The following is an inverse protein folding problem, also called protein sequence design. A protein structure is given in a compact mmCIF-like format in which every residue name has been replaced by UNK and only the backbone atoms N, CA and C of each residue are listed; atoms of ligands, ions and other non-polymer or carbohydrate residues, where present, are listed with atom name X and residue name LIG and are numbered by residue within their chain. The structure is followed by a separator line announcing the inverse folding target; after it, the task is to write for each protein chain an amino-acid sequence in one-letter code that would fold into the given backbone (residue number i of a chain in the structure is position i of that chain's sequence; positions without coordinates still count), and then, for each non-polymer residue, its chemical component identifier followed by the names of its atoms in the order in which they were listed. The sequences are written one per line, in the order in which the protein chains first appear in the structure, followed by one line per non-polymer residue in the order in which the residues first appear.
data_IF_636999730210
#
_entry.id   IF_636999730210
#
_cell.length_a   1.000
_cell.length_b   1.000
_cell.length_c   1.000
_cell.angle_alpha   90.00
_cell.angle_beta   90.00
_cell.angle_gamma   90.00
#
_symmetry.space_group_name_H-M   'P 1'
#
loop_
_entity.id
_entity.type
_entity.pdbx_description
1 polymer ?
#
# COMPACT_ATOMS: atom_id res chain seq x y z
N UNK A 1 -14.33 11.71 -18.24
CA UNK A 1 -14.75 10.75 -18.07
C UNK A 1 -13.57 9.95 -17.07
N UNK A 2 -12.39 10.16 -17.17
CA UNK A 2 -11.68 9.20 -16.05
C UNK A 2 -11.74 10.37 -14.54
N UNK A 3 -11.91 11.20 -14.80
CA UNK A 3 -11.26 12.10 -13.13
C UNK A 3 -13.13 12.14 -12.59
N UNK A 4 -14.24 12.18 -13.93
CA UNK A 4 -15.68 12.13 -13.07
C UNK A 4 -15.77 11.00 -12.06
N UNK A 5 -15.14 9.39 -12.75
CA UNK A 5 -15.12 7.97 -12.16
C UNK A 5 -14.53 8.18 -10.27
N UNK A 6 -13.64 9.13 -10.54
CA UNK A 6 -13.06 9.32 -8.70
C UNK A 6 -13.77 10.00 -8.20
N UNK A 7 -14.60 11.29 -8.34
CA UNK A 7 -16.43 11.60 -7.59
C UNK A 7 -17.46 10.65 -7.83
N UNK A 8 -17.75 9.71 -8.66
CA UNK A 8 -18.62 8.63 -8.85
C UNK A 8 -18.08 7.59 -9.11
N UNK A 9 -17.86 6.81 -8.10
CA UNK A 9 -16.96 5.20 -8.46
C UNK A 9 -17.74 4.08 -8.53
N UNK A 10 -19.27 4.41 -8.76
CA UNK A 10 -20.28 3.82 -9.07
C UNK A 10 -20.13 3.70 -10.81
N UNK A 11 -19.57 4.24 -11.34
CA UNK A 11 -19.08 4.68 -13.00
C UNK A 11 -18.56 3.01 -13.74
N UNK A 12 -17.45 2.77 -12.26
CA UNK A 12 -16.60 1.79 -12.62
C UNK A 12 -17.64 0.34 -13.26
N UNK A 13 -18.49 0.50 -12.93
CA UNK A 13 -18.91 -0.82 -13.29
C UNK A 13 -19.05 -0.52 -14.79
N UNK A 14 -19.62 0.09 -15.31
CA UNK A 14 -19.80 0.21 -17.08
C UNK A 14 -18.39 0.08 -17.72
N UNK A 15 -17.57 -0.31 -16.53
CA UNK A 15 -16.23 -0.33 -17.66
C UNK A 15 -16.10 -1.79 -18.17
N UNK A 16 -15.43 -2.14 -19.66
CA UNK A 16 -15.49 -3.30 -19.93
C UNK A 16 -14.05 -3.82 -19.79
N UNK A 17 -13.78 -5.00 -20.44
CA UNK A 17 -12.45 -6.08 -20.33
C UNK A 17 -11.07 -4.80 -20.91
N UNK A 18 -11.46 -4.08 -21.78
CA UNK A 18 -10.70 -2.93 -22.55
C UNK A 18 -10.36 -1.70 -22.23
N UNK A 19 -11.33 -1.94 -21.82
CA UNK A 19 -11.38 -0.05 -20.77
C UNK A 19 -10.58 -0.37 -19.37
N UNK A 20 -10.55 -1.45 -18.78
CA UNK A 20 -9.80 -2.06 -17.22
C UNK A 20 -8.03 -2.19 -17.71
N UNK A 21 -8.34 -2.86 -18.89
CA UNK A 21 -7.05 -3.40 -19.53
C UNK A 21 -5.90 -2.01 -20.14
N UNK A 22 -6.46 -0.79 -20.70
CA UNK A 22 -5.95 0.24 -21.26
C UNK A 22 -5.87 1.22 -19.92
N UNK A 23 -6.35 0.98 -18.56
CA UNK A 23 -6.38 1.83 -17.60
C UNK A 23 -4.89 1.37 -16.88
N UNK A 24 -4.72 -0.33 -16.93
CA UNK A 24 -3.75 -0.78 -16.28
C UNK A 24 -2.31 -0.80 -17.04
N UNK A 25 -1.99 -0.63 -18.49
CA UNK A 25 -1.80 -0.37 -19.50
C UNK A 25 -0.43 1.38 -19.13
N UNK A 26 -1.89 2.23 -18.56
CA UNK A 26 -1.43 3.59 -18.68
C UNK A 26 -1.04 3.73 -17.54
N UNK A 27 -1.30 3.21 -16.01
CA UNK A 27 -0.60 3.78 -14.76
C UNK A 27 0.60 2.59 -14.84
N UNK A 28 0.64 1.76 -15.73
CA UNK A 28 1.86 0.99 -15.97
C UNK A 28 3.07 1.87 -16.00
N UNK A 29 2.80 2.48 -17.18
CA UNK A 29 3.73 3.41 -17.85
C UNK A 29 3.84 4.95 -17.33
N UNK A 30 3.21 4.73 -16.12
CA UNK A 30 3.29 6.05 -14.86
C UNK A 30 4.35 5.69 -14.00
N UNK A 31 3.94 4.36 -13.72
CA UNK A 31 4.69 3.81 -12.34
C UNK A 31 6.57 3.44 -12.76
N UNK A 32 6.41 3.23 -14.26
CA UNK A 32 7.74 2.32 -15.00
C UNK A 32 9.02 3.62 -15.00
N UNK A 33 8.85 5.14 -14.92
CA UNK A 33 9.05 6.20 -14.40
C UNK A 33 9.73 6.41 -13.18
N UNK A 34 9.17 5.47 -11.89
CA UNK A 34 9.00 5.95 -10.79
C UNK A 34 10.74 4.92 -10.29
N UNK A 35 11.01 5.62 -9.38
CA UNK A 35 12.19 4.60 -8.82
C UNK A 35 11.39 3.60 -8.03
N UNK A 36 12.31 2.77 -7.88
CA UNK A 36 12.11 1.26 -6.81
C UNK A 36 12.20 1.99 -5.22
N UNK A 37 12.51 3.35 -5.19
CA UNK A 37 12.78 3.58 -3.98
C UNK A 37 12.61 5.33 -3.87
N UNK A 38 11.72 5.74 -3.82
CA UNK A 38 10.62 6.97 -3.93
C UNK A 38 11.32 7.90 -2.30
N UNK A 39 11.88 9.26 -3.50
CA UNK A 39 12.62 10.05 -2.13
C UNK A 39 11.55 11.65 -2.43
N UNK A 40 10.37 11.40 -1.40
CA UNK A 40 9.52 12.24 -1.97
C UNK A 40 9.98 14.02 -1.30
N UNK A 41 10.73 14.95 -1.80
CA UNK A 41 11.15 16.05 -1.36
C UNK A 41 9.98 17.47 -1.31
N UNK A 42 9.03 17.08 -0.25
CA UNK A 42 8.36 17.82 -0.20
C UNK A 42 8.20 18.33 1.66
N UNK A 43 8.11 19.51 1.67
CA UNK A 43 8.35 20.03 3.35
C UNK A 43 7.27 20.76 3.62
N UNK A 44 5.92 20.38 2.64
CA UNK A 44 4.64 21.02 3.41
C UNK A 44 3.62 20.08 3.02
N UNK A 45 2.57 20.46 3.65
CA UNK A 45 1.36 19.78 3.38
C UNK A 45 1.90 18.22 4.70
N UNK A 46 0.13 17.27 4.11
CA UNK A 46 0.38 16.20 4.86
C UNK A 46 0.30 15.19 4.24
N UNK A 47 0.85 14.12 4.78
CA UNK A 47 1.07 12.83 4.03
C UNK A 47 0.39 11.37 4.61
N UNK A 48 -1.06 11.04 4.05
CA UNK A 48 -1.36 9.79 4.71
C UNK A 48 -1.09 9.05 4.14
N UNK A 49 -0.71 7.47 5.21
CA UNK A 49 -0.54 6.34 4.63
C UNK A 49 -1.18 5.56 5.60
N UNK A 50 -1.52 4.80 3.85
CA UNK A 50 -2.73 3.74 4.31
C UNK A 50 -1.99 2.19 4.24
N UNK A 51 -2.40 1.52 5.09
CA UNK A 51 -2.10 0.41 5.09
C UNK A 51 -2.86 -0.50 4.36
N UNK A 52 -2.54 -2.18 4.45
CA UNK A 52 -3.61 -3.03 3.48
C UNK A 52 -5.00 -2.97 3.20
N UNK A 53 -5.47 -2.97 1.69
CA UNK A 53 -6.37 -2.46 1.96
C UNK A 53 -7.24 -3.90 1.29
N UNK A 54 -6.80 -4.72 1.07
CA UNK A 54 -7.36 -5.99 0.32
C UNK A 54 -8.60 -5.71 -0.48
N UNK A 55 -9.14 -5.23 -1.16
CA UNK A 55 -10.16 -5.01 -2.03
C UNK A 55 -11.53 -4.63 -1.12
N UNK A 56 -10.85 -4.04 0.04
CA UNK A 56 -12.04 -3.42 0.89
C UNK A 56 -12.42 -2.38 0.01
N UNK A 57 -13.03 -2.14 -0.84
CA UNK A 57 -13.59 -0.48 -1.63
C UNK A 57 -13.80 0.52 -1.00
N UNK A 58 -14.87 -0.57 -0.22
CA UNK A 58 -15.67 0.78 0.53
C UNK A 58 -15.29 1.82 1.21
N UNK A 59 -13.72 1.60 1.60
CA UNK A 59 -13.29 1.68 2.78
C UNK A 59 -12.46 2.53 1.62
N UNK A 60 -11.47 2.01 0.70
CA UNK A 60 -11.03 2.83 -0.27
C UNK A 60 -11.35 4.37 -0.78
N UNK A 61 -12.62 4.19 -1.34
CA UNK A 61 -13.90 5.28 -1.44
C UNK A 61 -13.68 6.20 -0.74
N UNK A 62 -14.13 5.89 0.49
CA UNK A 62 -14.10 6.99 1.66
C UNK A 62 -12.42 7.89 2.31
N UNK A 63 -11.36 6.75 1.99
CA UNK A 63 -10.21 7.56 2.27
C UNK A 63 -9.76 8.71 0.78
N UNK A 64 -10.46 8.11 -0.49
CA UNK A 64 -10.23 9.04 -1.56
C UNK A 64 -11.00 10.23 -1.65
N UNK A 65 -12.14 9.68 -1.17
CA UNK A 65 -13.23 11.09 -1.32
C UNK A 65 -12.59 12.16 0.11
N UNK A 66 -11.87 12.17 1.81
CA UNK A 66 -11.30 12.68 1.94
C UNK A 66 -10.17 13.35 1.53
N UNK A 67 -9.04 12.57 1.10
CA UNK A 67 -8.26 13.29 -0.16
C UNK A 67 -8.73 14.51 -0.97
N UNK A 68 -9.70 13.95 -1.98
CA UNK A 68 -10.20 14.64 -3.12
C UNK A 68 -10.83 16.01 -2.67
N UNK A 69 -11.59 15.73 -1.13
CA UNK A 69 -12.09 17.09 -0.48
C UNK A 69 -11.28 17.94 0.36
N UNK A 70 -10.09 17.34 0.26
CA UNK A 70 -9.10 18.12 1.40
C UNK A 70 -8.59 19.23 0.73
N UNK A 71 -8.64 20.03 1.35
CA UNK A 71 -7.92 21.68 1.11
C UNK A 71 -6.40 21.40 1.70
N UNK A 72 -5.30 21.84 0.46
CA UNK A 72 -4.53 22.00 0.82
C UNK A 72 -3.28 21.09 0.14
N UNK A 73 -2.19 21.01 0.25
CA UNK A 73 -1.38 19.63 -0.06
C UNK A 73 -1.14 18.77 0.75
N UNK A 74 -1.92 17.74 0.28
CA UNK A 74 -2.30 16.22 0.51
C UNK A 74 -1.62 15.05 -0.19
N UNK A 75 -0.93 14.53 0.36
CA UNK A 75 -0.04 12.72 -0.20
C UNK A 75 -0.64 12.10 -0.09
N UNK A 76 -1.07 10.84 -0.24
CA UNK A 76 -1.90 10.24 0.02
C UNK A 76 -0.62 8.39 -0.67
N UNK A 77 -0.32 7.87 0.28
CA UNK A 77 0.99 6.67 0.15
C UNK A 77 0.02 5.27 0.73
N UNK A 78 -0.61 4.60 -0.42
CA UNK A 78 -0.95 3.32 -0.28
C UNK A 78 0.30 2.24 -0.09
N UNK A 79 0.38 1.49 1.34
CA UNK A 79 1.40 0.32 1.84
C UNK A 79 1.27 -1.10 0.63
N UNK A 80 0.66 -0.98 0.15
CA UNK A 80 0.39 -2.61 -0.75
C UNK A 80 -0.80 -3.04 -0.55
N UNK A 81 -0.58 -4.32 -0.74
CA UNK A 81 -2.04 -5.00 -0.55
C UNK A 81 -3.29 -4.77 -1.10
N UNK A 82 -3.57 -4.45 -2.25
CA UNK A 82 -4.48 -4.48 -2.90
C UNK A 82 -5.44 -5.12 -3.40
N UNK A 83 -5.38 -6.65 -3.39
CA UNK A 83 -6.32 -7.46 -3.53
C UNK A 83 -6.22 -8.85 -2.85
N UNK A 84 -7.06 -9.49 -3.08
CA UNK A 84 -7.29 -10.61 -2.80
C UNK A 84 -8.18 -10.90 -0.95
N UNK A 85 -8.64 -11.51 -0.51
CA UNK A 85 -9.15 -11.20 0.94
C UNK A 85 -9.89 -10.70 0.75
N UNK A 86 -10.73 -10.19 -0.32
CA UNK A 86 -11.80 -8.92 -0.16
C UNK A 86 -13.12 -8.71 1.04
N UNK A 87 -13.77 -7.73 1.30
CA UNK A 87 -14.90 -8.11 2.45
C UNK A 87 -16.12 -7.75 1.34
N UNK A 88 -15.77 -7.89 0.25
CA UNK A 88 -17.21 -7.67 -0.33
C UNK A 88 -16.40 -7.94 -2.30
N UNK A 89 -17.63 -8.53 -2.51
CA UNK A 89 -17.62 -9.19 -4.23
C UNK A 89 -17.01 -8.09 -5.10
N UNK A 90 -16.31 -8.57 -5.91
CA UNK A 90 -15.74 -7.96 -6.77
C UNK A 90 -14.96 -6.72 -6.00
N UNK A 91 -14.29 -6.87 -5.00
CA UNK A 91 -13.48 -5.75 -4.35
C UNK A 91 -12.27 -5.71 -4.64
N UNK A 92 -11.56 -6.59 -5.04
CA UNK A 92 -10.04 -6.70 -5.34
C UNK A 92 -9.75 -6.12 -6.63
N UNK A 93 -10.24 -6.34 -7.50
CA UNK A 93 -10.70 -5.61 -9.23
C UNK A 93 -11.17 -4.28 -9.00
N UNK A 94 -12.13 -3.34 -8.39
CA UNK A 94 -12.54 -2.11 -8.02
C UNK A 94 -11.40 -1.59 -7.23
N UNK A 95 -10.80 -1.95 -6.28
CA UNK A 95 -10.59 -1.43 -5.58
C UNK A 95 -8.75 -0.67 -6.42
N UNK A 96 -8.28 -2.20 -6.90
CA UNK A 96 -7.32 -1.70 -7.84
C UNK A 96 -7.65 -0.73 -9.10
N UNK A 97 -8.59 -0.82 -9.45
CA UNK A 97 -8.72 0.32 -10.93
C UNK A 97 -8.84 1.24 -10.25
N UNK A 98 -9.42 1.33 -9.37
CA UNK A 98 -9.85 2.75 -8.76
C UNK A 98 -8.50 3.22 -8.29
N UNK A 99 -7.50 2.55 -7.41
CA UNK A 99 -6.26 2.88 -7.13
C UNK A 99 -5.54 3.51 -8.27
N UNK A 100 -5.79 2.81 -9.28
CA UNK A 100 -4.84 3.40 -10.96
C UNK A 100 -5.62 4.16 -11.46
N UNK A 101 -6.60 4.59 -11.48
CA UNK A 101 -6.90 5.82 -11.86
C UNK A 101 -6.84 7.07 -11.32
N UNK A 102 -6.75 6.37 -9.84
CA UNK A 102 -6.25 8.14 -9.16
C UNK A 102 -4.96 8.18 -9.15
N UNK A 103 -4.19 7.37 -9.45
CA UNK A 103 -2.47 7.77 -9.29
C UNK A 103 -2.51 8.44 -11.03
N UNK A 104 -3.40 7.54 -12.14
CA UNK A 104 -2.94 8.28 -13.39
C UNK A 104 -3.38 10.24 -12.91
N UNK A 105 -4.51 10.36 -12.38
CA UNK A 105 -4.95 11.65 -12.13
C UNK A 105 -4.02 12.78 -11.18
N UNK A 106 -3.58 12.43 -9.99
CA UNK A 106 -2.77 12.39 -9.41
C UNK A 106 -1.26 12.27 -9.13
N UNK A 107 -0.53 11.58 -10.26
CA UNK A 107 1.05 10.83 -10.51
C UNK A 107 1.90 12.04 -9.18
N UNK A 108 1.94 13.10 -8.53
CA UNK A 108 2.60 13.26 -8.05
C UNK A 108 2.45 13.80 -6.41
N UNK A 109 1.22 13.17 -5.99
CA UNK A 109 0.50 13.46 -5.01
C UNK A 109 0.40 12.00 -4.58
N UNK A 110 0.04 11.09 -5.39
CA UNK A 110 -0.42 9.41 -4.94
C UNK A 110 0.67 8.54 -5.45
N UNK A 111 0.94 7.78 -4.02
CA UNK A 111 2.04 7.01 -4.49
C UNK A 111 1.53 5.51 -3.95
N UNK A 112 1.77 4.06 -5.43
CA UNK A 112 1.12 3.12 -4.95
C UNK A 112 2.24 2.14 -4.35
N UNK A 113 2.46 2.04 -3.39
CA UNK A 113 3.78 0.98 -3.15
C UNK A 113 3.11 -0.66 -3.53
N UNK A 114 4.41 -1.30 -3.59
CA UNK A 114 3.66 -2.81 -3.74
C UNK A 114 3.80 -3.55 -2.59
N UNK A 115 2.74 -4.62 -2.37
CA UNK A 115 2.46 -5.56 -1.62
C UNK A 115 3.21 -7.06 -2.23
N UNK A 116 3.08 -7.92 -0.79
CA UNK A 116 3.80 -9.20 -0.71
C UNK A 116 2.04 -9.88 -2.05
N UNK A 117 1.15 -9.03 -2.19
CA UNK A 117 0.22 -9.90 -3.04
C UNK A 117 -0.03 -9.37 -4.50
N UNK A 118 0.80 -8.47 -4.45
CA UNK A 118 1.34 -7.71 -5.92
C UNK A 118 2.24 -8.61 -6.51
N UNK A 119 3.49 -8.98 -5.48
CA UNK A 119 4.53 -9.79 -5.88
C UNK A 119 4.44 -11.10 -5.79
N UNK A 120 3.07 -11.78 -5.95
CA UNK A 120 2.90 -13.28 -6.18
C UNK A 120 3.75 -13.96 -7.29
N UNK A 121 3.85 -12.88 -8.54
CA UNK A 121 4.62 -13.28 -9.53
C UNK A 121 6.38 -13.77 -9.26
N UNK A 122 6.66 -13.28 -8.56
CA UNK A 122 7.92 -13.79 -7.83
C UNK A 122 7.93 -14.57 -6.09
N UNK A 123 7.22 -14.50 -5.17
CA UNK A 123 7.34 -14.91 -4.12
C UNK A 123 5.72 -15.40 -4.18
N UNK A 124 5.57 -17.06 -4.13
CA UNK A 124 4.22 -16.62 -4.16
C UNK A 124 3.40 -16.25 -2.51
N UNK A 125 2.27 -15.94 -2.55
CA UNK A 125 1.49 -15.97 -1.28
C UNK A 125 0.30 -16.46 -1.51
N UNK A 126 -0.43 -17.20 0.21
CA UNK A 126 -1.39 -17.93 0.00
C UNK A 126 -2.46 -17.84 0.93
N UNK A 127 -4.01 -17.30 0.98
CA UNK A 127 -4.29 -17.62 -0.74
C UNK A 127 -4.58 -16.52 -1.52
N UNK A 128 -4.15 -16.32 -2.65
CA UNK A 128 -4.01 -15.88 -3.62
C UNK A 128 -5.11 -16.13 -4.91
N UNK A 129 -6.39 -15.21 -4.71
CA UNK A 129 -7.87 -15.54 -4.86
C UNK A 129 -8.00 -14.45 -6.44
N UNK A 130 -7.21 -13.54 -6.43
CA UNK A 130 -7.26 -12.39 -7.42
C UNK A 130 -7.43 -12.92 -9.32
N UNK A 131 -6.41 -13.69 -9.41
CA UNK A 131 -6.73 -14.46 -10.85
C UNK A 131 -8.47 -15.23 -11.06
N UNK A 132 -8.79 -15.75 -9.85
CA UNK A 132 -9.91 -16.62 -9.91
C UNK A 132 -11.08 -15.88 -10.15
N UNK A 133 -11.06 -14.46 -9.19
CA UNK A 133 -12.08 -13.45 -8.90
C UNK A 133 -12.02 -13.29 -10.85
N UNK A 134 -11.43 -12.67 -11.24
CA UNK A 134 -11.56 -12.39 -12.66
C UNK A 134 -11.64 -13.04 -13.62
N UNK A 135 -11.71 -14.40 -13.46
CA UNK A 135 -12.39 -15.47 -14.64
C UNK A 135 -13.69 -15.64 -13.98
N UNK A 136 -13.73 -15.82 -12.77
CA UNK A 136 -15.88 -15.82 -12.37
C UNK A 136 -16.29 -14.64 -13.10
N UNK A 137 -16.22 -13.50 -13.34
CA UNK A 137 -16.19 -12.17 -13.52
C UNK A 137 -16.17 -11.99 -14.96
N UNK A 138 -15.03 -12.50 -16.15
CA UNK A 138 -15.07 -12.35 -17.32
C UNK A 138 -14.83 -13.15 -18.23
N UNK A 139 -14.67 -14.65 -17.04
CA UNK A 139 -14.31 -15.92 -18.22
C UNK A 139 -12.81 -15.89 -18.51
N UNK A 140 -12.45 -16.40 -20.15
CA UNK A 140 -11.48 -16.24 -20.23
C UNK A 140 -10.66 -14.83 -20.51
N UNK A 141 -11.11 -14.34 -20.48
CA UNK A 141 -11.05 -12.76 -20.62
C UNK A 141 -10.74 -12.21 -19.25
N UNK A 142 -11.05 -13.06 -18.26
CA UNK A 142 -10.19 -12.40 -16.59
C UNK A 142 -8.61 -12.64 -17.22
N UNK A 143 -8.24 -13.82 -17.35
CA UNK A 143 -6.76 -14.13 -17.79
C UNK A 143 -5.79 -12.61 -18.08
N UNK A 144 -6.63 -12.06 -19.49
CA UNK A 144 -5.57 -10.95 -19.84
C UNK A 144 -6.38 -9.82 -18.64
N UNK A 145 -6.91 -9.39 -18.12
CA UNK A 145 -6.66 -8.68 -17.31
C UNK A 145 -5.74 -8.61 -15.97
N UNK A 146 -5.76 -10.28 -16.00
CA UNK A 146 -4.78 -10.45 -14.61
C UNK A 146 -3.32 -10.40 -14.77
N UNK A 147 -2.61 -10.74 -16.46
CA UNK A 147 -2.14 -10.42 -17.43
C UNK A 147 -1.59 -8.83 -17.18
N UNK A 148 -2.57 -7.87 -17.39
CA UNK A 148 -2.19 -6.32 -17.37
C UNK A 148 -1.69 -6.21 -16.08
N UNK A 149 -2.86 -6.53 -14.78
CA UNK A 149 -2.54 -6.16 -13.93
C UNK A 149 -0.77 -6.60 -13.38
N UNK A 150 -0.68 -7.51 -13.47
CA UNK A 150 1.02 -8.54 -13.28
C UNK A 150 1.46 -7.10 -13.87
N UNK A 151 1.69 -6.40 -14.96
CA UNK A 151 2.23 -5.55 -15.49
C UNK A 151 2.55 -4.38 -14.75
N UNK A 152 1.23 -4.23 -14.03
CA UNK A 152 1.22 -2.40 -13.36
C UNK A 152 1.59 -3.16 -12.15
N UNK A 153 1.94 -4.19 -11.48
CA UNK A 153 2.09 -5.13 -9.87
C UNK A 153 4.13 -4.52 -10.16
N UNK A 154 4.31 -5.40 -11.35
CA UNK A 154 6.19 -5.00 -11.70
C UNK A 154 6.56 -3.97 -11.39
N UNK A 155 5.85 -3.07 -11.83
CA UNK A 155 6.60 -1.38 -12.02
C UNK A 155 5.37 -0.72 -10.84
N UNK A 156 5.14 -1.07 -9.51
CA UNK A 156 5.24 -0.77 -8.70
C UNK A 156 6.71 -0.32 -7.45
N UNK A 157 6.72 0.67 -7.19
CA UNK A 157 7.86 1.18 -6.07
C UNK A 157 7.29 0.31 -4.95
N UNK A 158 8.73 -0.04 -4.22
CA UNK A 158 8.66 -0.65 -3.02
C UNK A 158 8.90 0.20 -1.57
N UNK A 159 9.58 1.20 -1.93
CA UNK A 159 9.63 1.72 -0.02
C UNK A 159 9.47 3.51 -1.19
N UNK A 160 8.91 4.43 0.03
CA UNK A 160 8.84 6.05 -0.02
C UNK A 160 9.73 6.49 1.16
N UNK A 161 10.63 7.12 1.09
CA UNK A 161 10.85 8.09 2.04
C UNK A 161 10.66 9.17 1.89
N UNK A 162 9.86 10.24 3.17
CA UNK A 162 10.01 11.58 2.88
C UNK A 162 11.23 12.55 3.68
N UNK A 163 11.32 13.91 3.31
CA UNK A 163 12.42 14.56 3.54
C UNK A 163 12.31 15.08 4.97
N UNK A 164 11.21 14.59 5.63
CA UNK A 164 11.29 14.77 6.93
C UNK A 164 11.58 13.39 8.15
N UNK A 165 11.57 12.81 7.51
CA UNK A 165 12.30 11.92 8.40
C UNK A 165 11.56 10.39 8.56
N UNK A 166 10.49 10.41 7.79
CA UNK A 166 9.81 8.92 7.42
C UNK A 166 10.10 8.10 6.01
N UNK A 167 10.00 7.10 6.58
CA UNK A 167 10.55 5.89 5.46
C UNK A 167 9.27 4.56 5.93
N UNK A 168 9.26 4.46 4.50
CA UNK A 168 7.63 3.31 4.43
C UNK A 168 7.76 2.51 3.34
N UNK A 169 7.16 0.97 3.54
CA UNK A 169 7.43 0.09 2.70
C UNK A 169 6.08 -0.75 3.26
N UNK A 170 5.78 -2.02 2.33
CA UNK A 170 4.54 -2.80 2.93
C UNK A 170 4.96 -3.51 4.27
N UNK A 171 6.33 -4.12 4.06
CA UNK A 171 6.22 -4.97 5.26
C UNK A 171 7.73 -4.68 6.20
N UNK A 172 8.82 -4.58 5.44
CA UNK A 172 10.34 -5.05 6.03
C UNK A 172 11.16 -3.52 5.42
N UNK A 173 12.31 -3.92 5.10
CA UNK A 173 13.34 -3.22 4.71
C UNK A 173 14.78 -3.53 4.21
N UNK A 174 15.75 -3.33 3.34
CA UNK A 174 16.52 -4.44 3.47
C UNK A 174 17.60 -4.78 4.33
N UNK A 175 17.99 -5.77 4.47
CA UNK A 175 18.30 -6.23 6.01
C UNK A 175 19.60 -6.24 5.48
N UNK A 176 20.14 -6.75 4.37
CA UNK A 176 21.94 -7.18 4.18
C UNK A 176 22.25 -5.41 3.50
N UNK A 177 21.57 -3.99 3.69
CA UNK A 177 22.32 -2.86 3.47
C UNK A 177 22.62 -3.67 1.62
N UNK A 178 21.64 -4.35 0.85
CA UNK A 178 21.36 -4.03 -0.26
C UNK A 178 20.60 -2.67 -1.16
N UNK A 179 21.19 -2.28 -2.41
CA UNK A 179 20.63 -0.95 -3.22
C UNK A 179 19.08 -1.10 -3.26
N UNK A 180 17.95 -0.23 -3.24
CA UNK A 180 16.78 -0.68 -3.79
C UNK A 180 16.73 0.36 -5.01
N UNK A 181 17.04 -0.51 -5.98
CA UNK A 181 17.16 -0.24 -7.26
C UNK A 181 17.02 -0.86 -8.39
N UNK A 182 16.18 -2.08 -8.02
CA UNK A 182 15.75 -3.00 -8.83
C UNK A 182 14.05 -3.55 -8.01
N UNK A 183 13.07 -2.92 -8.54
CA UNK A 183 11.46 -3.58 -8.14
C UNK A 183 11.52 -4.99 -8.51
N UNK A 184 12.28 -5.80 -8.91
CA UNK A 184 11.98 -7.00 -9.48
C UNK A 184 12.45 -8.49 -8.73
N UNK A 185 13.72 -7.41 -7.47
CA UNK A 185 14.21 -8.41 -7.05
C UNK A 185 14.39 -8.95 -6.04
N UNK A 186 14.67 -10.14 -6.20
CA UNK A 186 13.29 -11.44 -5.35
C UNK A 186 14.30 -11.70 -3.82
N UNK A 187 15.81 -10.33 -3.32
CA UNK A 187 16.10 -10.87 -2.52
C UNK A 187 15.47 -9.41 -1.75
N UNK A 188 15.39 -8.07 -2.39
CA UNK A 188 14.56 -7.19 -2.22
C UNK A 188 12.98 -7.07 -1.61
N UNK A 189 12.20 -7.84 -2.72
CA UNK A 189 10.80 -8.37 -2.74
C UNK A 189 10.66 -9.29 -1.01
N UNK A 190 11.55 -9.98 -0.78
CA UNK A 190 11.49 -11.18 0.28
C UNK A 190 11.73 -9.72 1.86
N UNK A 191 12.74 -9.11 1.67
CA UNK A 191 12.88 -8.38 2.89
C UNK A 191 11.97 -7.37 2.93
N UNK A 192 11.52 -6.67 1.79
CA UNK A 192 10.27 -5.14 2.01
C UNK A 192 9.44 -5.73 1.68
N UNK A 193 8.74 -7.09 1.59
CA UNK A 193 7.10 -7.03 1.08
C UNK A 193 6.80 -8.28 2.11
N UNK A 194 7.89 -9.25 2.61
CA UNK A 194 7.52 -10.32 3.82
C UNK A 194 7.87 -9.72 5.02
N UNK A 195 9.03 -9.46 5.30
CA UNK A 195 9.49 -9.30 6.55
C UNK A 195 9.10 -8.05 7.67
N UNK A 196 8.71 -9.41 8.81
CA UNK A 196 8.06 -8.97 9.74
C UNK A 196 8.83 -8.86 11.07
N UNK A 197 8.28 -7.86 12.25
CA UNK A 197 9.16 -7.57 13.54
C UNK A 197 9.39 -8.93 14.46
N UNK A 198 10.46 -8.95 14.85
CA UNK A 198 10.50 -10.35 15.41
C UNK A 198 9.17 -10.48 16.89
N UNK A 199 8.90 -9.61 17.12
CA UNK A 199 7.73 -9.05 18.63
C UNK A 199 6.64 -9.47 17.74
N UNK A 200 6.35 -10.06 16.49
CA UNK A 200 4.77 -10.49 15.79
C UNK A 200 5.10 -12.11 16.12
N UNK A 201 4.08 -12.20 16.58
CA UNK A 201 3.31 -13.56 16.77
C UNK A 201 3.34 -14.36 15.56
N UNK A 202 3.63 -13.74 14.24
CA UNK A 202 3.53 -14.34 12.92
C UNK A 202 4.63 -15.19 12.63
N UNK A 203 3.98 -16.43 11.95
CA UNK A 203 4.92 -17.28 11.13
C UNK A 203 4.62 -17.39 10.05
N UNK A 204 5.64 -17.16 8.65
CA UNK A 204 4.93 -17.10 7.52
C UNK A 204 6.39 -17.93 6.68
N UNK A 205 6.69 -18.95 7.20
CA UNK A 205 8.04 -20.01 7.09
C UNK A 205 9.08 -19.32 6.72
N UNK A 206 10.56 -20.69 6.98
CA UNK A 206 12.17 -20.08 7.45
C UNK A 206 12.84 -19.12 6.49
N UNK A 207 11.94 -19.00 5.27
CA UNK A 207 12.67 -18.31 4.18
C UNK A 207 12.51 -16.82 4.67
N UNK A 208 11.28 -16.62 5.44
CA UNK A 208 10.83 -15.52 5.64
C UNK A 208 11.67 -14.83 7.24
N UNK A 209 12.13 -13.26 7.00
CA UNK A 209 13.17 -13.00 7.72
C UNK A 209 12.49 -12.22 8.79
N UNK A 210 12.94 -12.53 10.12
CA UNK A 210 12.22 -10.91 11.33
C UNK A 210 12.97 -10.33 11.18
N UNK A 211 12.85 -9.21 11.72
CA UNK A 211 14.00 -7.91 12.01
C UNK A 211 14.04 -7.62 13.39
N UNK A 212 15.04 -7.45 13.77
CA UNK A 212 14.64 -6.85 15.30
C UNK A 212 14.65 -5.37 15.53
N UNK A 213 14.48 -4.62 16.91
CA UNK A 213 14.68 -3.49 16.81
C UNK A 213 16.28 -2.57 16.48
N UNK A 214 17.26 -3.40 16.55
CA UNK A 214 18.63 -2.71 16.71
C UNK A 214 19.10 -2.99 15.19
N UNK A 215 18.36 -3.53 14.38
CA UNK A 215 18.66 -3.96 12.79
C UNK A 215 17.72 -2.58 12.04
N UNK A 216 16.15 -2.41 12.58
CA UNK A 216 15.97 -0.97 12.03
C UNK A 216 16.11 0.22 12.73
N UNK A 217 17.12 0.48 13.57
CA UNK A 217 17.95 1.15 14.23
C UNK A 217 18.90 1.51 13.29
N UNK A 218 19.68 0.76 12.93
CA UNK A 218 20.57 0.77 11.69
C UNK A 218 20.03 0.97 10.30
N UNK A 219 19.35 0.52 9.89
CA UNK A 219 18.72 0.84 8.85
C UNK A 219 18.06 2.23 8.59
N UNK A 220 17.23 3.32 9.89
CA UNK A 220 17.11 4.17 9.72
C UNK A 220 18.17 5.36 9.89
N UNK A 221 19.03 4.67 10.90
CA UNK A 221 20.18 5.86 10.68
C UNK A 221 21.19 5.69 9.12
N UNK A 222 21.03 4.63 8.83
CA UNK A 222 22.12 4.65 7.49
C UNK A 222 20.94 5.45 6.19
N UNK A 223 20.02 5.32 6.77
CA UNK A 223 18.94 6.02 5.26
C UNK A 223 18.42 7.82 5.90
N UNK A 224 19.52 8.11 6.36
CA UNK A 224 18.80 9.30 7.36
C UNK A 224 17.28 9.69 7.65
N UNK A 225 16.65 8.63 8.09
CA UNK A 225 15.56 8.50 8.53
C UNK A 225 14.96 7.79 10.09
N UNK A 226 13.96 8.51 10.90
CA UNK A 226 13.84 8.28 12.23
C UNK A 226 12.80 7.57 12.32
N UNK A 227 11.72 7.37 11.52
CA UNK A 227 10.97 5.90 11.71
C UNK A 227 10.36 5.77 10.62
N UNK A 228 10.04 4.14 11.10
CA UNK A 228 9.15 3.43 9.87
C UNK A 228 7.88 3.05 10.39
N UNK A 229 7.17 3.61 9.07
CA UNK A 229 5.75 2.94 8.72
C UNK A 229 5.34 2.11 7.79
N UNK A 230 5.05 1.21 8.13
CA UNK A 230 4.50 0.08 7.73
C UNK A 230 3.11 -0.84 7.70
N UNK A 231 2.69 -1.80 6.80
CA UNK A 231 1.28 -2.77 6.39
C UNK A 231 1.67 -3.64 7.09
N UNK A 232 1.27 -4.71 6.24
CA UNK A 232 1.23 -6.45 6.06
C UNK A 232 0.85 -7.46 7.83
N UNK A 233 1.48 -6.78 8.29
CA UNK A 233 0.68 -7.53 10.04
C UNK A 233 -0.36 -6.86 10.91
N UNK A 234 -1.31 -7.68 10.53
CA UNK A 234 -2.29 -6.97 11.60
C UNK A 234 -2.44 -7.16 13.30
N UNK A 235 -1.64 -7.87 13.60
CA UNK A 235 -1.41 -8.51 14.92
C UNK A 235 0.11 -7.40 15.56
N UNK A 236 0.04 -6.47 15.02
CA UNK A 236 0.74 -5.56 15.59
C UNK A 236 0.45 -3.95 14.90
N UNK A 237 -0.52 -4.14 13.92
CA UNK A 237 -1.22 -2.71 13.86
C UNK A 237 -1.58 -1.62 14.82
N UNK A 238 -1.72 -0.53 15.20
CA UNK A 238 -1.89 0.33 15.93
C UNK A 238 -1.46 0.66 16.64
N UNK A 239 -0.08 0.65 16.56
CA UNK A 239 1.40 0.27 18.34
C UNK A 239 2.37 1.04 17.05
N UNK A 240 2.85 1.55 18.51
CA UNK A 240 4.25 2.22 17.83
C UNK A 240 5.19 0.63 18.71
N UNK A 241 6.13 0.45 18.32
CA UNK A 241 7.35 -0.96 18.59
C UNK A 241 8.53 -0.49 18.61
N UNK A 242 9.29 -1.07 19.14
CA UNK A 242 11.14 -0.23 19.09
C UNK A 242 11.25 0.75 19.48
N UNK A 243 10.87 1.75 20.50
CA UNK A 243 11.57 2.49 20.93
C UNK A 243 10.23 3.56 20.48
N UNK A 244 9.12 3.28 19.72
CA UNK A 244 8.28 4.59 19.11
C UNK A 244 8.92 4.23 17.70
N UNK A 245 9.89 3.42 16.81
CA UNK A 245 10.76 3.45 15.68
C UNK A 245 9.83 3.14 14.29
N UNK A 246 9.15 1.88 15.15
CA UNK A 246 8.33 1.89 13.72
C UNK A 246 6.83 1.34 14.01
N UNK A 247 6.08 1.77 13.05
CA UNK A 247 4.62 1.69 13.43
C UNK A 247 3.91 1.09 12.21
N UNK A 248 2.88 -0.25 12.67
CA UNK A 248 2.01 -0.66 11.44
C UNK A 248 0.74 -0.03 11.67
N UNK A 249 0.17 0.60 10.15
CA UNK A 249 -1.16 1.01 9.89
C UNK A 249 -1.57 -0.33 9.30
N UNK A 250 -3.11 -0.75 9.17
CA UNK A 250 -4.17 -1.93 8.61
C UNK A 250 -5.75 -1.08 8.60
N UNK A 251 -5.72 -1.69 7.07
CA UNK A 251 -7.23 -0.65 6.80
C UNK A 251 -8.15 -1.27 6.76
N UNK A 252 -7.68 -2.72 6.11
CA UNK A 252 -8.89 -3.33 5.53
C UNK A 252 -9.85 -3.50 6.72
N UNK A 253 -11.44 -3.47 6.77
CA UNK A 253 -12.49 -3.74 7.36
C UNK A 253 -12.39 -5.39 8.06
N UNK A 254 -11.60 -6.47 6.76
CA UNK A 254 -11.98 -7.36 7.17
C UNK A 254 -11.75 -7.97 8.51
N UNK A 255 -10.65 -7.34 8.82
CA UNK A 255 -9.08 -7.32 9.68
C UNK A 255 -9.74 -6.22 11.06
N UNK A 256 -11.07 -5.63 10.88
CA UNK A 256 -10.97 -4.39 12.05
C UNK A 256 -11.73 -4.87 13.09
N UNK A 257 -11.72 -5.63 13.22
CA UNK A 257 -12.23 -6.74 14.91
C UNK A 257 -11.30 -6.94 15.58
N UNK A 258 -9.56 -7.14 15.06
CA UNK A 258 -8.78 -7.99 15.29
C UNK A 258 -7.36 -6.68 15.70
N UNK A 259 -7.75 -6.10 14.29
CA UNK A 259 -6.40 -4.69 13.90
C UNK A 259 -6.92 -3.49 14.24
N UNK A 260 -8.28 -3.10 14.77
CA UNK A 260 -9.05 -1.84 14.06
C UNK A 260 -8.84 -1.69 12.25
N UNK A 261 -8.87 -0.41 12.21
CA UNK A 261 -8.72 0.01 11.17
C UNK A 261 -7.93 1.53 11.12
N UNK A 262 -6.48 1.44 10.55
CA UNK A 262 -5.76 3.11 10.82
C UNK A 262 -4.86 3.50 9.87
N UNK A 263 -5.15 4.71 9.46
CA UNK A 263 -4.17 5.18 8.74
C UNK A 263 -3.38 6.48 9.59
N UNK A 264 -1.89 6.15 8.95
CA UNK A 264 -1.19 7.35 10.00
C UNK A 264 -1.16 8.72 8.98
N UNK A 265 -0.90 9.47 9.70
CA UNK A 265 -0.84 11.13 9.04
C UNK A 265 0.19 11.85 9.62
N UNK A 266 0.93 12.11 8.31
CA UNK A 266 2.21 12.89 8.95
C UNK A 266 2.05 14.37 8.56
N UNK A 267 2.58 15.67 8.94
CA UNK A 267 2.80 16.78 8.65
C UNK A 267 3.96 16.82 8.22
N UNK A 268 3.95 17.27 6.95
CA UNK A 268 5.62 17.16 6.46
C UNK A 268 6.36 18.90 6.30
N UNK A 269 5.90 19.24 7.44
CA UNK A 269 6.54 20.64 7.83
C UNK A 269 7.25 20.44 8.46
N UNK A 270 7.26 19.62 9.53
CA UNK A 270 7.51 19.22 10.96
C UNK A 270 8.56 17.52 10.84
N UNK A 271 9.75 18.09 10.99
CA UNK A 271 10.72 16.94 11.72
C UNK A 271 10.11 16.10 12.10
N UNK A 272 10.53 14.63 12.40
CA UNK A 272 9.37 13.70 12.80
C UNK A 272 10.60 13.14 13.36
N UNK A 273 10.69 12.64 14.51
CA UNK A 273 11.97 11.95 15.25
C UNK A 273 11.68 10.58 16.09
N UNK A 274 10.22 10.37 15.91
CA UNK A 274 9.57 8.93 16.14
C UNK A 274 8.15 8.53 15.97
N UNK A 275 7.79 8.13 15.98
CA UNK A 275 6.22 7.75 16.01
C UNK A 275 5.01 8.30 16.95
N UNK A 276 5.80 9.07 17.97
CA UNK A 276 4.95 9.76 18.61
C UNK A 276 4.46 11.13 17.83
N UNK A 277 5.03 11.51 17.14
CA UNK A 277 4.93 12.85 16.19
C UNK A 277 4.45 12.21 15.06
N UNK A 278 3.70 10.89 14.76
CA UNK A 278 2.88 10.96 13.92
C UNK A 278 0.98 10.28 14.57
N UNK A 279 -0.03 10.93 13.95
CA UNK A 279 -1.03 10.92 14.07
C UNK A 279 -2.04 9.57 13.61
N UNK A 280 -1.89 8.74 14.60
CA UNK A 280 -2.91 7.68 13.80
C UNK A 280 -4.66 8.02 13.88
N UNK A 281 -4.89 7.59 12.82
CA UNK A 281 -6.63 7.90 12.73
C UNK A 281 -7.41 6.89 12.70
N UNK A 282 -8.34 6.29 13.40
CA UNK A 282 -8.58 5.37 14.03
C UNK A 282 -9.97 5.58 12.55
N UNK A 283 -10.55 4.58 11.61
CA UNK A 283 -11.91 4.44 10.88
C UNK A 283 -12.38 3.28 10.84
N UNK A 284 -12.80 2.96 12.27
CA UNK A 284 -13.48 1.42 12.77
C UNK A 284 -14.94 2.87 12.62
N UNK A 285 -14.95 3.81 13.20
CA UNK A 285 -16.30 4.79 12.96
C UNK A 285 -17.25 4.97 11.82
N UNK A 286 -16.00 4.69 10.73
CA UNK A 286 -16.74 4.66 9.61
C UNK A 286 -17.86 3.44 8.74
N UNK A 287 -17.23 2.35 9.75
CA UNK A 287 -18.59 1.04 9.74
C UNK A 287 -19.38 1.51 10.19
N UNK A 288 -20.13 2.02 10.73
CA UNK A 288 -21.34 2.20 11.77
C UNK A 288 -21.66 3.27 10.29
N UNK A 289 -21.41 3.75 9.36
CA UNK A 289 -21.92 4.43 8.62
C UNK A 289 -21.49 3.77 7.59
N UNK A 290 -21.89 2.90 7.03
CA UNK A 290 -21.88 1.66 6.23
C UNK A 290 -23.51 0.73 6.40
N UNK A 291 -23.41 0.47 6.97
CA UNK A 291 -24.59 0.05 8.00
C UNK A 291 -26.21 0.51 7.32
#
# INVERSE_FOLDING_TARGET
MLLEVLYNPDLLRDFGVQDIIEIFKNVSEVMAKEPAFIKLNIQQGEAMFVGDTHGDFSTTKYIVKKFLNASGNQYLIFLGDYVDREPEPEGSLWNLVYLCLLKINFQARVFLLKGNHEANYAVECFPYEFNEELIELFGSRGTKIHDAAVSVFQEMPLMLQTLNGVVAAHAGFPMRGQKIDDKSRKDLIIDILWADPDVSPMFRGYEIPKFTEDQLINFLNSSGASCFIRGHDYNVAGKAIYSNKCITVFTCRRYAFRAGMTVAKVDLSRKVKDATDIVLEDLTFYLDTLR
#
